data_IF_064345977877
#
_entry.id   IF_064345977877
#
_cell.length_a   1.000
_cell.length_b   1.000
_cell.length_c   1.000
_cell.angle_alpha   90.00
_cell.angle_beta   90.00
_cell.angle_gamma   90.00
#
_symmetry.space_group_name_H-M   'P 1'
#
loop_
_entity.id
_entity.type
_entity.pdbx_description
1 polymer ?
#
# COMPACT_ATOMS: atom_id res chain seq x y z
N UNK A 1 0.52 29.18 -13.46
CA UNK A 1 0.10 29.00 -11.77
C UNK A 1 1.70 27.84 -11.22
N UNK A 2 1.82 28.54 -10.03
CA UNK A 2 2.70 27.91 -9.48
C UNK A 2 2.33 27.10 -8.50
N UNK A 3 2.53 25.96 -8.82
CA UNK A 3 2.39 25.04 -7.62
C UNK A 3 2.63 24.98 -6.18
N UNK A 4 1.78 25.46 -5.33
CA UNK A 4 2.36 25.47 -3.89
C UNK A 4 2.59 24.20 -3.66
N UNK A 5 4.09 23.67 -3.53
CA UNK A 5 4.53 22.42 -2.25
C UNK A 5 4.14 22.55 -0.73
N UNK A 6 2.92 22.34 -0.94
CA UNK A 6 2.26 21.80 0.38
C UNK A 6 3.45 21.01 1.26
N UNK A 7 4.20 21.69 2.28
CA UNK A 7 4.96 20.45 3.14
C UNK A 7 3.96 19.21 3.69
N UNK A 8 3.26 18.62 2.57
CA UNK A 8 2.56 17.18 2.90
C UNK A 8 4.00 16.19 3.33
N UNK A 9 4.41 15.68 4.65
CA UNK A 9 5.31 14.93 5.10
C UNK A 9 4.54 13.80 4.56
N UNK A 10 5.38 13.63 3.17
CA UNK A 10 5.17 12.15 2.58
C UNK A 10 5.86 11.26 3.81
N UNK A 11 4.87 10.12 3.82
CA UNK A 11 4.44 9.05 4.85
C UNK A 11 6.10 8.20 4.14
N UNK A 12 7.05 7.58 5.56
CA UNK A 12 8.03 6.82 4.63
C UNK A 12 7.48 5.51 4.94
N UNK A 13 7.81 4.43 3.33
CA UNK A 13 7.05 3.09 3.36
C UNK A 13 7.18 2.55 4.79
N UNK A 14 7.85 2.62 5.71
CA UNK A 14 7.89 2.14 7.39
C UNK A 14 5.96 2.20 7.73
N UNK A 15 5.58 2.87 7.46
CA UNK A 15 4.67 3.20 7.98
C UNK A 15 3.44 1.89 7.55
N UNK A 16 3.43 1.74 6.32
CA UNK A 16 2.47 0.35 5.83
C UNK A 16 3.20 -1.14 6.68
N UNK A 17 4.12 -0.51 7.72
CA UNK A 17 4.05 -2.26 7.99
C UNK A 17 2.91 -2.83 8.94
N UNK A 18 2.94 -4.00 8.75
CA UNK A 18 1.87 -4.79 9.37
C UNK A 18 0.96 -5.64 8.73
N UNK A 19 0.17 -6.09 9.80
CA UNK A 19 -1.19 -7.13 8.65
C UNK A 19 -1.96 -6.83 8.66
N UNK A 20 -3.17 -7.11 7.73
CA UNK A 20 -4.19 -6.23 7.53
C UNK A 20 -5.07 -7.25 6.49
N UNK A 21 -6.60 -7.18 7.50
CA UNK A 21 -7.60 -7.85 6.69
C UNK A 21 -8.79 -6.89 5.89
N UNK A 22 -8.22 -7.07 4.24
CA UNK A 22 -8.50 -5.95 3.36
C UNK A 22 -9.23 -7.01 2.36
N UNK A 23 -10.77 -6.96 2.06
CA UNK A 23 -11.84 -7.48 0.69
C UNK A 23 -11.36 -9.07 0.56
N UNK A 24 -11.21 -9.61 1.52
CA UNK A 24 -11.02 -11.33 1.55
C UNK A 24 -9.29 -11.47 1.77
N UNK A 25 -8.67 -10.68 1.93
CA UNK A 25 -7.55 -11.05 2.05
C UNK A 25 -6.47 -10.36 2.83
N UNK A 26 -5.88 -11.49 3.37
CA UNK A 26 -5.04 -11.63 4.80
C UNK A 26 -3.57 -10.93 3.82
N UNK A 27 -3.64 -9.86 4.47
CA UNK A 27 -2.31 -9.10 3.69
C UNK A 27 -1.17 -8.54 4.84
N UNK A 28 0.03 -8.55 4.21
CA UNK A 28 1.29 -8.68 5.44
C UNK A 28 2.61 -7.86 4.78
N UNK A 29 2.86 -6.70 5.45
CA UNK A 29 3.84 -5.91 4.89
C UNK A 29 4.82 -5.45 5.90
N UNK A 30 6.42 -6.00 5.38
CA UNK A 30 7.45 -5.62 6.08
C UNK A 30 8.50 -4.70 5.23
N UNK A 31 8.73 -3.79 5.65
CA UNK A 31 9.73 -2.78 4.94
C UNK A 31 11.04 -2.88 5.37
N UNK A 32 11.18 -3.36 5.96
CA UNK A 32 12.56 -3.56 6.51
C UNK A 32 13.28 -4.95 5.59
N UNK A 33 12.66 -6.08 5.33
CA UNK A 33 12.93 -7.16 4.33
C UNK A 33 11.94 -7.05 3.69
N UNK A 34 11.72 -5.31 2.82
CA UNK A 34 10.99 -5.48 1.78
C UNK A 34 10.14 -6.15 0.88
N UNK A 35 9.14 -7.06 1.83
CA UNK A 35 8.47 -8.05 1.80
C UNK A 35 6.86 -7.85 1.33
N UNK A 36 6.20 -8.11 1.19
CA UNK A 36 4.85 -7.92 0.99
C UNK A 36 3.92 -9.31 0.31
N UNK A 37 3.11 -9.84 1.13
CA UNK A 37 2.13 -10.75 1.11
C UNK A 37 0.82 -10.46 0.46
N UNK A 38 0.00 -11.19 -0.16
CA UNK A 38 -1.51 -11.17 0.17
C UNK A 38 -2.27 -12.86 -0.23
N UNK A 39 -2.70 -13.02 1.02
CA UNK A 39 -3.37 -14.76 1.22
C UNK A 39 -4.72 -14.42 1.16
N UNK A 40 -5.70 -15.34 0.16
CA UNK A 40 -7.04 -14.69 -0.07
C UNK A 40 -7.98 -15.95 1.27
N UNK A 41 -8.66 -15.65 1.53
CA UNK A 41 -8.99 -15.87 2.90
C UNK A 41 -9.91 -17.32 2.30
N UNK A 42 -10.66 -17.48 1.63
CA UNK A 42 -11.92 -18.44 0.98
C UNK A 42 -11.07 -19.25 -0.52
N UNK A 43 -9.64 -19.06 -0.87
CA UNK A 43 -9.36 -19.91 -2.47
C UNK A 43 -7.30 -20.13 -1.92
N UNK A 44 -7.37 -20.84 -2.45
CA UNK A 44 -5.20 -21.67 -2.38
C UNK A 44 -4.55 -20.13 -3.04
N UNK A 45 -5.36 -19.08 -3.02
CA UNK A 45 -4.12 -17.69 -3.91
C UNK A 45 -3.72 -16.87 -2.88
N UNK A 46 -2.60 -17.36 -3.13
CA UNK A 46 -1.05 -16.84 -2.40
C UNK A 46 -0.42 -15.77 -3.37
N UNK A 47 0.01 -14.40 -3.18
CA UNK A 47 0.40 -14.00 -3.92
C UNK A 47 1.89 -13.41 -2.87
N UNK A 48 3.20 -13.41 -3.07
CA UNK A 48 4.44 -12.53 -2.63
C UNK A 48 5.13 -11.64 -3.19
N UNK A 49 5.53 -10.67 -2.82
CA UNK A 49 6.74 -9.96 -3.35
C UNK A 49 7.84 -9.78 -2.26
N UNK A 50 9.08 -9.69 -2.76
CA UNK A 50 10.01 -10.02 -1.99
C UNK A 50 11.61 -9.23 -2.93
N UNK A 51 12.30 -8.11 -2.01
CA UNK A 51 13.12 -7.65 -2.40
C UNK A 51 12.93 -6.14 -3.30
N UNK A 52 13.93 -5.91 -4.11
CA UNK A 52 13.26 -4.84 -5.35
C UNK A 52 11.91 -5.10 -5.65
N UNK A 53 11.27 -6.26 -5.40
CA UNK A 53 9.67 -6.20 -6.08
C UNK A 53 8.67 -5.64 -4.97
N UNK A 54 9.50 -6.33 -3.77
CA UNK A 54 8.23 -5.69 -2.79
C UNK A 54 8.55 -4.88 -2.59
N UNK A 55 9.78 -4.11 -2.62
CA UNK A 55 9.88 -2.54 -2.22
C UNK A 55 9.44 -1.75 -3.68
N UNK A 56 9.18 -1.89 -4.63
CA UNK A 56 7.95 -1.38 -5.43
C UNK A 56 6.83 -1.94 -5.17
N UNK A 57 6.33 -2.77 -4.63
CA UNK A 57 4.27 -2.80 -4.44
C UNK A 57 4.30 -2.20 -3.23
N UNK A 58 4.99 -1.81 -2.24
CA UNK A 58 4.99 -1.11 -1.50
C UNK A 58 4.99 0.30 -1.68
N UNK A 59 5.81 0.69 -2.54
CA UNK A 59 6.15 2.13 -2.90
C UNK A 59 5.08 2.82 -3.98
N UNK A 60 4.32 2.04 -4.74
CA UNK A 60 3.00 1.87 -5.37
C UNK A 60 1.75 2.24 -4.45
N UNK A 61 2.08 1.46 -3.28
CA UNK A 61 0.79 1.47 -2.24
C UNK A 61 0.99 2.92 -1.60
N UNK A 62 1.83 3.39 -1.54
CA UNK A 62 2.57 4.50 -0.63
C UNK A 62 2.30 5.65 -1.75
N UNK A 63 2.20 5.47 -2.74
CA UNK A 63 2.35 6.92 -4.11
C UNK A 63 0.58 6.59 -3.92
N UNK A 64 -0.27 5.45 -4.17
CA UNK A 64 -1.85 5.64 -4.16
C UNK A 64 -2.34 6.37 -2.85
N UNK A 65 -1.59 6.27 -1.27
CA UNK A 65 -2.09 6.53 -0.63
C UNK A 65 -1.44 8.54 -0.05
N UNK A 66 -0.99 8.69 -1.32
CA UNK A 66 -0.56 10.22 -0.95
C UNK A 66 -0.73 11.00 -2.37
N UNK A 67 -1.45 10.15 -3.32
CA UNK A 67 -2.43 10.49 -4.61
C UNK A 67 -3.72 11.45 -4.03
N UNK A 68 -3.78 12.57 -3.20
CA UNK A 68 -4.84 12.70 -2.76
C UNK A 68 -4.46 14.12 -3.05
N UNK A 69 -5.64 15.06 -3.49
CA UNK A 69 -5.61 17.01 -3.24
C UNK A 69 -5.86 17.36 -2.65
N UNK A 70 -6.89 16.85 -1.39
CA UNK A 70 -7.34 17.53 -0.50
C UNK A 70 -7.71 16.82 0.85
N UNK A 71 -7.36 16.88 2.22
CA UNK A 71 -7.67 16.02 2.99
C UNK A 71 -8.93 15.26 3.00
N UNK A 72 -10.23 15.74 2.47
CA UNK A 72 -11.07 14.85 2.67
C UNK A 72 -11.29 14.02 1.81
N UNK A 73 -10.25 13.58 0.54
CA UNK A 73 -10.00 12.79 -0.10
C UNK A 73 -8.76 11.84 -0.31
N UNK A 74 -8.08 12.08 1.44
CA UNK A 74 -6.99 11.44 1.63
C UNK A 74 -7.46 9.96 1.80
N UNK A 75 -6.94 9.05 1.76
CA UNK A 75 -7.08 7.32 2.12
C UNK A 75 -6.60 7.24 2.92
N UNK A 76 -7.72 5.84 3.89
CA UNK A 76 -6.92 5.53 4.68
C UNK A 76 -5.72 4.55 4.30
N UNK A 77 -5.03 4.37 5.11
CA UNK A 77 -3.87 3.15 4.74
C UNK A 77 -4.58 1.61 4.01
N UNK A 78 -5.40 0.88 4.58
CA UNK A 78 -6.38 -0.07 4.43
C UNK A 78 -6.93 0.36 3.01
N UNK A 79 -7.35 1.14 2.31
CA UNK A 79 -7.87 1.97 1.25
C UNK A 79 -6.70 1.72 0.39
N UNK A 80 -5.80 2.14 0.72
CA UNK A 80 -4.54 2.23 -0.21
C UNK A 80 -4.01 0.69 -0.99
N UNK A 81 -4.14 0.04 0.36
CA UNK A 81 -3.55 -0.99 0.06
C UNK A 81 -4.84 -2.12 -0.74
N UNK A 82 -6.30 -1.64 -0.35
CA UNK A 82 -7.41 -2.17 -0.93
C UNK A 82 -7.29 -1.97 -2.65
N UNK A 83 -6.90 -0.75 -3.10
CA UNK A 83 -7.31 0.12 -4.35
C UNK A 83 -5.92 -0.83 -4.88
N UNK A 84 -4.45 -0.77 -4.49
CA UNK A 84 -3.83 -1.59 -5.50
C UNK A 84 -3.92 -2.71 -5.68
N UNK A 85 -4.54 -3.40 -4.45
CA UNK A 85 -5.27 -5.20 -5.08
C UNK A 85 -5.70 -5.28 -6.07
N UNK A 86 -7.15 -4.14 -6.53
CA UNK A 86 -8.20 -4.03 -7.37
C UNK A 86 -7.86 -3.99 -8.77
N UNK A 87 -6.28 -3.49 -8.38
CA UNK A 87 -6.16 -3.25 -9.53
C UNK A 87 -4.43 -3.72 -10.68
N UNK A 88 -4.26 -5.17 -9.25
CA UNK A 88 -3.29 -6.10 -9.64
C UNK A 88 -3.08 -7.15 -9.76
N UNK A 89 -4.46 -7.68 -8.72
CA UNK A 89 -4.65 -9.01 -8.16
C UNK A 89 -6.25 -9.59 -8.60
#
# INVERSE_FOLDING_TARGET
MKRAIRNEILLPPSWLNGTYEISGYSVCIDSNLPFICFEKDDQEEYYAFQGDEGDKVIDEINTIYNDYTSEADALTQEQAIEKWISINL
#
